data_IF_595919843063
#
_entry.id   IF_595919843063
#
_cell.length_a   1.000
_cell.length_b   1.000
_cell.length_c   1.000
_cell.angle_alpha   90.00
_cell.angle_beta   90.00
_cell.angle_gamma   90.00
#
_symmetry.space_group_name_H-M   'P 1'
#
loop_
_entity.id
_entity.type
_entity.pdbx_description
1 polymer ?
#
# COMPACT_ATOMS: atom_id res chain seq x y z
N UNK A 1 16.06 -5.35 40.84
CA UNK A 1 16.26 -5.74 39.59
C UNK A 1 15.15 -6.29 38.55
N UNK A 2 14.29 -7.11 39.31
CA UNK A 2 13.18 -7.48 38.29
C UNK A 2 11.90 -6.37 38.06
N UNK A 3 11.79 -5.48 38.56
CA UNK A 3 11.00 -4.26 38.21
C UNK A 3 11.73 -3.28 37.34
N UNK A 4 12.67 -3.12 37.05
CA UNK A 4 13.65 -2.54 35.92
C UNK A 4 13.64 -2.95 34.70
N UNK A 5 13.86 -4.26 34.63
CA UNK A 5 13.83 -5.34 33.67
C UNK A 5 12.21 -4.95 32.92
N UNK A 6 11.23 -5.01 33.88
CA UNK A 6 9.89 -4.71 33.47
C UNK A 6 9.91 -3.28 32.51
N UNK A 7 10.42 -2.31 33.19
CA UNK A 7 10.28 -1.10 32.70
C UNK A 7 11.03 -0.68 31.68
N UNK A 8 12.48 -1.91 31.22
CA UNK A 8 13.23 -1.69 30.14
C UNK A 8 12.51 -2.48 29.33
N UNK A 9 11.50 -3.56 29.34
CA UNK A 9 10.92 -4.50 28.32
C UNK A 9 10.07 -3.42 27.50
N UNK A 10 8.87 -2.99 28.49
CA UNK A 10 7.73 -1.73 28.09
C UNK A 10 8.08 -0.67 27.65
N UNK A 11 9.84 -0.09 27.66
CA UNK A 11 9.98 1.17 26.81
C UNK A 11 10.74 0.80 25.06
N UNK A 12 11.15 -0.59 25.53
CA UNK A 12 11.74 -1.05 24.18
C UNK A 12 10.60 -1.52 23.43
N UNK A 13 9.17 -2.58 23.52
CA UNK A 13 7.90 -2.03 23.45
C UNK A 13 7.05 -0.64 22.55
N UNK A 14 7.47 -0.13 23.15
CA UNK A 14 6.96 1.36 22.76
C UNK A 14 7.43 2.28 21.87
N UNK A 15 9.13 1.81 21.93
CA UNK A 15 9.93 2.51 20.77
C UNK A 15 9.80 2.00 19.34
N UNK A 16 9.25 0.76 19.56
CA UNK A 16 9.08 -0.14 17.96
C UNK A 16 7.63 0.45 17.72
N UNK A 17 6.50 0.96 18.28
CA UNK A 17 5.47 1.00 18.03
C UNK A 17 5.27 2.66 17.56
N UNK A 18 6.14 3.73 17.68
CA UNK A 18 6.93 5.00 17.76
C UNK A 18 7.99 5.20 16.43
N UNK A 19 8.25 4.00 16.08
CA UNK A 19 9.14 4.53 14.43
C UNK A 19 7.53 4.11 13.36
N UNK A 20 7.89 5.60 12.78
CA UNK A 20 6.61 5.56 11.02
C UNK A 20 7.94 4.52 10.21
N UNK A 21 6.72 3.38 10.14
CA UNK A 21 7.31 2.51 9.21
C UNK A 21 6.74 3.44 7.90
N UNK A 22 8.25 3.99 7.62
CA UNK A 22 8.00 4.39 6.32
C UNK A 22 9.00 3.39 4.94
N UNK A 23 7.25 2.95 4.20
CA UNK A 23 7.52 1.84 3.31
C UNK A 23 7.71 2.90 1.97
N UNK A 24 8.29 3.10 1.62
CA UNK A 24 8.90 3.89 0.34
C UNK A 24 10.13 3.18 -0.19
N UNK A 25 9.34 2.61 -1.33
CA UNK A 25 10.24 2.25 -2.22
C UNK A 25 9.53 2.85 -3.08
N UNK A 26 9.95 3.75 -4.07
CA UNK A 26 8.74 4.28 -4.71
C UNK A 26 7.74 3.07 -6.01
N UNK A 27 6.83 2.73 -5.40
CA UNK A 27 6.08 1.83 -5.96
C UNK A 27 5.76 2.46 -7.82
N UNK A 28 6.09 1.68 -8.89
CA UNK A 28 6.06 2.73 -10.10
C UNK A 28 4.42 2.53 -10.24
N UNK A 29 4.26 3.70 -10.50
CA UNK A 29 2.58 3.89 -11.43
C UNK A 29 2.40 2.86 -12.41
N UNK A 30 1.37 2.12 -12.49
CA UNK A 30 0.85 1.50 -13.89
C UNK A 30 -0.21 1.95 -14.55
N UNK A 31 -1.39 1.69 -15.03
CA UNK A 31 -2.17 1.68 -16.17
C UNK A 31 -2.71 3.35 -15.95
N UNK A 32 -2.41 4.27 -15.89
CA UNK A 32 -2.75 5.75 -15.81
C UNK A 32 -4.80 5.77 -15.64
N UNK A 33 -5.38 6.19 -14.09
CA UNK A 33 -6.07 6.41 -14.35
C UNK A 33 -6.66 6.87 -15.16
N UNK A 34 -8.43 7.10 -16.10
CA UNK A 34 -8.43 7.48 -16.71
C UNK A 34 -7.86 7.23 -18.35
N UNK A 35 -7.60 6.33 -18.56
CA UNK A 35 -6.85 5.34 -19.81
C UNK A 35 -8.60 4.63 -19.96
N UNK A 36 -8.12 4.37 -21.60
CA UNK A 36 -9.47 2.85 -22.03
C UNK A 36 -8.89 1.57 -21.64
N UNK A 37 -7.66 1.60 -20.35
CA UNK A 37 -7.27 0.17 -20.50
C UNK A 37 -7.14 0.09 -19.03
N UNK A 38 -7.45 0.96 -18.13
CA UNK A 38 -7.20 1.17 -16.91
C UNK A 38 -8.70 0.04 -15.98
N UNK A 39 -9.54 0.50 -17.37
CA UNK A 39 -10.95 -0.76 -16.51
C UNK A 39 -10.23 -2.16 -16.91
N UNK A 40 -9.55 -2.71 -17.53
CA UNK A 40 -8.96 -3.86 -17.78
C UNK A 40 -7.86 -4.27 -16.40
N UNK A 41 -7.05 -2.86 -16.21
CA UNK A 41 -5.99 -3.41 -15.25
C UNK A 41 -6.78 -3.77 -13.82
N UNK A 42 -7.92 -3.00 -13.14
CA UNK A 42 -8.39 -3.36 -11.82
C UNK A 42 -9.80 -4.02 -12.00
N UNK A 43 -9.76 -4.61 -13.30
CA UNK A 43 -10.46 -6.08 -13.25
C UNK A 43 -9.26 -7.24 -13.23
N UNK A 44 -8.21 -7.26 -13.43
CA UNK A 44 -7.46 -8.14 -13.59
C UNK A 44 -6.68 -8.06 -12.17
N UNK A 45 -6.93 -7.61 -11.50
CA UNK A 45 -6.02 -6.82 -10.03
C UNK A 45 -7.32 -7.87 -9.59
N UNK A 46 -8.60 -7.40 -9.23
CA UNK A 46 -10.03 -8.28 -9.08
C UNK A 46 -9.51 -9.67 -9.01
N UNK A 47 -9.59 -10.03 -9.82
CA UNK A 47 -9.33 -11.88 -10.56
C UNK A 47 -8.35 -11.94 -10.06
N UNK A 48 -6.86 -11.20 -9.69
CA UNK A 48 -5.94 -11.87 -9.27
C UNK A 48 -6.03 -12.22 -7.34
N UNK A 49 -6.73 -11.45 -7.15
CA UNK A 49 -6.99 -11.11 -5.62
C UNK A 49 -8.07 -12.18 -5.38
N UNK A 50 -8.79 -12.93 -5.97
CA UNK A 50 -9.74 -13.51 -6.04
C UNK A 50 -8.94 -15.00 -5.73
N UNK A 51 -8.25 -15.58 -7.38
CA UNK A 51 -7.99 -16.60 -7.34
C UNK A 51 -6.49 -16.37 -6.18
N UNK A 52 -5.82 -16.00 -5.41
CA UNK A 52 -4.33 -16.06 -4.63
C UNK A 52 -5.71 -16.56 -3.33
N UNK A 53 -5.25 -17.83 -3.10
CA UNK A 53 -6.48 -18.34 -2.30
C UNK A 53 -5.65 -18.46 -0.55
N UNK A 54 -4.30 -18.64 -0.80
CA UNK A 54 -3.22 -18.39 -0.27
C UNK A 54 -3.63 -17.33 0.84
N UNK A 55 -3.57 -17.07 2.30
CA UNK A 55 -3.77 -15.83 3.04
C UNK A 55 -2.96 -14.73 3.32
N UNK A 56 -1.64 -14.97 3.53
CA UNK A 56 -0.20 -14.52 3.36
C UNK A 56 -0.20 -14.35 2.23
N UNK A 57 0.23 -14.38 0.71
CA UNK A 57 0.28 -13.88 -0.20
C UNK A 57 -1.11 -13.01 -1.16
N UNK A 58 -2.32 -13.54 -0.46
CA UNK A 58 -3.32 -12.23 -0.76
C UNK A 58 -2.95 -11.03 -0.10
N UNK A 59 -2.69 -11.26 1.45
CA UNK A 59 -2.62 -10.25 2.02
C UNK A 59 -1.30 -8.89 1.15
N UNK A 60 -0.11 -10.04 1.19
CA UNK A 60 1.46 -9.29 0.35
C UNK A 60 0.54 -8.76 -1.56
N UNK A 61 -0.14 -9.48 -2.41
CA UNK A 61 -0.29 -9.16 -3.59
C UNK A 61 -1.56 -7.91 -3.15
N UNK A 62 -2.04 -7.98 -1.86
CA UNK A 62 -2.96 -6.60 -1.82
C UNK A 62 -2.47 -4.97 -1.49
N UNK A 63 -0.85 -5.73 -1.00
CA UNK A 63 -0.26 -3.96 -0.17
C UNK A 63 0.75 -3.92 -1.98
N UNK A 64 0.81 -4.70 -2.73
CA UNK A 64 1.43 -4.67 -4.00
C UNK A 64 0.88 -3.67 -4.65
N UNK A 65 -1.15 -4.22 -4.80
CA UNK A 65 -1.81 -3.33 -5.24
C UNK A 65 -2.12 -1.85 -5.24
N UNK A 66 -2.07 -1.81 -3.46
CA UNK A 66 -2.22 -0.57 -2.85
C UNK A 66 -1.29 0.48 -2.93
N UNK A 67 0.27 -0.31 -3.45
CA UNK A 67 1.36 0.81 -3.46
C UNK A 67 0.98 1.53 -4.89
N UNK A 68 0.87 0.38 -5.64
CA UNK A 68 0.49 0.92 -6.97
C UNK A 68 -0.29 2.03 -6.89
N UNK A 69 -1.61 1.82 -6.84
CA UNK A 69 -2.86 2.61 -6.66
C UNK A 69 -2.02 3.90 -6.01
N UNK A 70 -1.51 4.06 -4.98
CA UNK A 70 -0.95 5.29 -4.44
C UNK A 70 -0.27 5.66 -5.76
N UNK A 71 1.00 5.51 -6.40
CA UNK A 71 1.69 5.49 -7.19
C UNK A 71 1.03 6.32 -8.26
N UNK A 72 -0.21 5.48 -8.70
CA UNK A 72 -1.06 6.62 -9.97
C UNK A 72 -1.97 7.88 -9.32
N UNK A 73 -1.98 7.44 -8.05
CA UNK A 73 -2.66 8.97 -7.22
C UNK A 73 -1.22 9.78 -7.31
N UNK A 74 -0.44 9.91 -6.68
CA UNK A 74 0.75 10.37 -6.71
C UNK A 74 1.30 11.19 -8.34
N UNK A 75 0.91 10.47 -9.42
CA UNK A 75 1.03 10.66 -10.58
C UNK A 75 0.31 11.62 -11.20
N UNK A 76 -1.18 11.01 -10.88
CA UNK A 76 -2.58 12.07 -11.63
C UNK A 76 -2.44 13.42 -10.58
N UNK A 77 -1.77 13.52 -9.35
CA UNK A 77 -1.36 14.68 -8.58
C UNK A 77 -0.63 15.68 -9.24
N UNK A 78 0.11 15.21 -9.13
CA UNK A 78 1.79 15.87 -10.23
C UNK A 78 1.56 16.30 -11.67
N UNK A 79 -0.26 15.97 -12.12
CA UNK A 79 -0.45 15.99 -13.72
C UNK A 79 -1.80 16.86 -13.33
N UNK A 80 -1.61 17.31 -11.99
CA UNK A 80 -3.06 18.28 -11.85
C UNK A 80 -4.26 17.37 -12.13
N UNK A 81 -4.88 16.41 -12.05
CA UNK A 81 -5.76 15.74 -12.32
C UNK A 81 -6.70 15.02 -11.37
N UNK A 82 -7.24 16.08 -10.76
CA UNK A 82 -8.14 15.72 -9.36
C UNK A 82 -9.11 14.44 -9.73
N UNK A 83 -9.78 14.53 -10.56
CA UNK A 83 -10.77 13.06 -10.96
C UNK A 83 -9.88 12.01 -11.01
N UNK A 84 -8.50 11.91 -11.61
CA UNK A 84 -7.97 10.93 -11.78
C UNK A 84 -6.80 10.21 -10.39
N UNK A 85 -7.14 11.08 -9.62
CA UNK A 85 -6.40 11.56 -8.19
C UNK A 85 -7.46 10.34 -7.70
N UNK A 86 -8.59 10.72 -7.58
CA UNK A 86 -10.26 10.35 -7.22
C UNK A 86 -10.76 8.49 -7.57
N UNK A 87 -10.07 8.24 -9.30
CA UNK A 87 -10.08 6.99 -9.47
C UNK A 87 -9.25 5.84 -9.06
N UNK A 88 -7.88 6.42 -8.83
CA UNK A 88 -7.37 5.61 -7.73
C UNK A 88 -7.37 5.17 -6.88
N UNK A 89 -8.00 5.74 -5.93
CA UNK A 89 -7.56 5.89 -4.82
C UNK A 89 -9.30 4.72 -3.92
#
# INVERSE_FOLDING_TARGET
MKKSAIAISFLVLMAIFASPVSASAAAKAGIKPGSFFYFFDTAFEKIGLFFTFNPEKKAQKAMEYAEEKLAEAEAAANENKPEAVATAM
#
